data_IF_089713331935
#
_entry.id   IF_089713331935
#
_cell.length_a   1.000
_cell.length_b   1.000
_cell.length_c   1.000
_cell.angle_alpha   90.00
_cell.angle_beta   90.00
_cell.angle_gamma   90.00
#
_symmetry.space_group_name_H-M   'P 1'
#
loop_
_entity.id
_entity.type
_entity.pdbx_description
1 polymer ?
#
# COMPACT_ATOMS: atom_id res chain seq x y z
N UNK A 1 -18.48 1.46 17.31
CA UNK A 1 -16.88 0.76 17.98
C UNK A 1 -15.82 1.39 17.90
N UNK A 2 -14.55 1.33 19.09
CA UNK A 2 -13.66 1.84 18.93
C UNK A 2 -12.46 1.26 17.94
N UNK A 3 -12.16 2.16 17.31
CA UNK A 3 -10.74 2.12 16.40
C UNK A 3 -10.01 1.52 16.98
N UNK A 4 -9.22 0.22 16.61
CA UNK A 4 -7.79 -0.19 17.02
C UNK A 4 -6.69 0.76 16.82
N UNK A 5 -6.71 1.37 15.46
CA UNK A 5 -5.80 2.18 14.49
C UNK A 5 -6.54 3.38 14.43
N UNK A 6 -5.42 4.76 14.84
CA UNK A 6 -6.20 5.86 14.73
C UNK A 6 -5.40 6.17 13.23
N UNK A 7 -4.24 5.66 12.87
CA UNK A 7 -3.41 6.20 11.49
C UNK A 7 -3.13 5.00 10.89
N UNK A 8 -3.13 4.62 9.57
CA UNK A 8 -2.60 3.27 8.96
C UNK A 8 -2.22 4.04 7.62
N UNK A 9 -1.28 3.25 7.50
CA UNK A 9 -0.51 3.28 5.53
C UNK A 9 -0.80 2.30 4.97
N UNK A 10 -2.05 2.49 3.72
CA UNK A 10 -2.44 1.11 2.74
C UNK A 10 -1.65 1.52 1.89
N UNK A 11 -1.46 0.20 0.99
CA UNK A 11 -0.31 -0.39 0.00
C UNK A 11 -1.65 -1.13 -0.87
N UNK A 12 -2.08 -0.50 -1.87
CA UNK A 12 -2.58 -0.98 -3.02
C UNK A 12 -1.49 -1.20 -4.43
N UNK A 13 -1.79 -3.01 -4.66
CA UNK A 13 -0.75 -3.25 -5.71
C UNK A 13 -1.76 -2.21 -7.22
N UNK A 14 -1.02 -1.82 -8.02
CA UNK A 14 -1.16 -1.27 -9.34
C UNK A 14 -1.94 -2.08 -10.08
N UNK A 15 -1.60 -3.35 -9.97
CA UNK A 15 -2.43 -4.47 -10.83
C UNK A 15 -3.73 -4.69 -10.38
N UNK A 16 -4.17 -4.56 -9.46
CA UNK A 16 -5.01 -4.58 -8.17
C UNK A 16 -6.25 -3.58 -9.10
N UNK A 17 -5.45 -2.37 -9.52
CA UNK A 17 -6.69 -1.40 -10.02
C UNK A 17 -6.94 -1.55 -11.62
N UNK A 18 -5.92 -2.32 -12.02
CA UNK A 18 -6.32 -3.25 -13.25
C UNK A 18 -7.86 -4.42 -13.26
N UNK A 19 -8.05 -4.90 -12.52
CA UNK A 19 -8.89 -6.03 -12.35
C UNK A 19 -8.38 -7.22 -13.06
N UNK A 20 -9.14 -7.76 -13.40
CA UNK A 20 -8.91 -9.17 -14.15
C UNK A 20 -7.40 -9.07 -14.95
N UNK A 21 -7.94 -8.00 -15.70
CA UNK A 21 -6.66 -7.67 -16.67
C UNK A 21 -5.33 -7.60 -16.20
N UNK A 22 -5.36 -6.79 -15.18
CA UNK A 22 -3.85 -6.42 -14.33
C UNK A 22 -3.38 -4.86 -15.26
N UNK A 23 -3.80 -4.78 -15.97
CA UNK A 23 -3.44 -3.67 -16.82
C UNK A 23 -4.76 -2.37 -16.86
N UNK A 24 -3.94 -1.68 -16.94
CA UNK A 24 -4.95 -0.10 -16.83
C UNK A 24 -5.33 0.16 -16.02
N UNK A 25 -6.61 0.69 -15.68
CA UNK A 25 -7.76 1.04 -15.15
C UNK A 25 -9.31 -0.13 -14.89
N UNK A 26 -9.63 -0.81 -14.31
CA UNK A 26 -10.72 -1.37 -14.16
C UNK A 26 -11.37 -0.41 -13.02
N UNK A 27 -12.63 0.41 -13.99
CA UNK A 27 -13.56 0.71 -12.92
C UNK A 27 -14.40 0.20 -12.10
N UNK A 28 -15.02 -0.59 -12.32
CA UNK A 28 -15.67 -2.02 -10.97
C UNK A 28 -14.90 -1.56 -10.18
N UNK A 29 -13.65 -2.30 -10.65
CA UNK A 29 -12.71 -2.49 -9.06
C UNK A 29 -11.79 -1.36 -8.34
N UNK A 30 -11.94 -0.22 -9.43
CA UNK A 30 -11.51 0.73 -8.66
C UNK A 30 -12.70 1.63 -7.66
N UNK A 31 -14.11 1.08 -8.16
CA UNK A 31 -15.56 1.93 -7.28
C UNK A 31 -15.26 0.60 -6.30
N UNK A 32 -14.79 -0.44 -5.94
CA UNK A 32 -14.92 -1.43 -4.58
C UNK A 32 -13.87 -1.13 -3.71
N UNK A 33 -12.33 -1.03 -4.48
CA UNK A 33 -11.39 -0.57 -3.65
C UNK A 33 -11.59 0.59 -2.96
N UNK A 34 -11.73 1.52 -3.75
CA UNK A 34 -11.85 3.15 -3.31
C UNK A 34 -13.47 3.16 -2.46
N UNK A 35 -14.95 2.09 -2.33
CA UNK A 35 -15.80 2.04 -1.75
C UNK A 35 -15.31 1.39 -0.38
N UNK A 36 -14.34 0.23 -0.18
CA UNK A 36 -14.02 0.06 0.67
C UNK A 36 -13.26 0.98 1.63
N UNK A 37 -12.17 1.85 1.13
CA UNK A 37 -11.36 2.93 1.67
C UNK A 37 -12.36 3.88 2.12
N UNK A 38 -13.49 4.67 1.49
CA UNK A 38 -14.12 5.37 1.86
C UNK A 38 -14.01 4.62 3.41
N UNK A 39 -15.49 3.54 3.45
CA UNK A 39 -16.05 2.67 4.37
C UNK A 39 -14.89 3.19 6.03
N UNK A 40 -13.45 3.07 5.92
CA UNK A 40 -12.54 2.98 6.52
C UNK A 40 -12.59 4.16 6.85
N UNK A 41 -12.71 5.41 5.93
CA UNK A 41 -12.65 6.74 6.30
C UNK A 41 -13.45 7.25 7.35
N UNK A 42 -14.28 7.06 7.07
CA UNK A 42 -16.00 7.38 7.53
C UNK A 42 -15.64 6.61 9.50
N UNK A 43 -14.95 5.72 9.70
CA UNK A 43 -14.84 5.30 10.92
C UNK A 43 -13.96 6.62 11.54
N UNK A 44 -13.43 7.60 11.59
CA UNK A 44 -12.49 8.23 11.27
C UNK A 44 -11.14 8.00 11.45
N UNK A 45 -11.01 6.57 11.09
CA UNK A 45 -9.33 6.77 10.89
C UNK A 45 -8.64 7.76 9.89
N UNK A 46 -7.43 7.58 10.24
CA UNK A 46 -6.31 8.65 9.13
C UNK A 46 -5.83 7.50 7.99
N UNK A 47 -6.15 7.87 6.71
CA UNK A 47 -5.66 7.03 5.67
C UNK A 47 -4.27 7.57 4.84
N UNK A 48 -3.04 7.35 4.90
CA UNK A 48 -2.12 7.15 3.83
C UNK A 48 -2.08 6.26 3.08
N UNK A 49 -2.10 6.59 1.40
CA UNK A 49 -2.42 5.42 0.40
C UNK A 49 -0.54 5.76 -0.28
N UNK A 50 -0.45 4.47 -0.75
CA UNK A 50 0.86 4.18 -1.28
C UNK A 50 0.32 3.51 -2.75
N UNK A 51 0.55 3.54 -3.94
CA UNK A 51 -0.24 2.74 -5.12
C UNK A 51 1.04 2.66 -5.62
N UNK A 52 0.76 0.82 -6.16
CA UNK A 52 2.21 0.07 -6.89
C UNK A 52 1.77 0.59 -8.49
N UNK A 53 2.93 0.71 -9.74
CA UNK A 53 2.66 1.45 -11.20
C UNK A 53 2.60 -0.07 -11.92
N UNK A 54 2.14 -0.95 -11.23
CA UNK A 54 2.29 -2.71 -11.84
C UNK A 54 1.21 -2.58 -12.93
N UNK A 55 -0.09 -2.02 -13.19
CA UNK A 55 -0.44 -2.17 -13.80
C UNK A 55 -0.22 -1.37 -15.53
N UNK A 56 0.70 -0.40 -15.02
CA UNK A 56 1.12 0.33 -16.68
C UNK A 56 2.63 -0.31 -16.61
N UNK A 57 3.58 0.03 -15.60
CA UNK A 57 5.09 -0.82 -16.21
C UNK A 57 5.95 -1.50 -14.55
N UNK A 58 6.29 -2.41 -14.83
CA UNK A 58 7.13 -3.09 -13.99
C UNK A 58 8.85 -3.27 -14.52
N UNK A 59 9.49 -2.86 -13.78
CA UNK A 59 10.87 -2.14 -13.82
C UNK A 59 11.98 -3.67 -13.90
N UNK A 60 11.25 -4.47 -13.22
CA UNK A 60 12.46 -5.75 -13.09
C UNK A 60 12.50 -6.93 -13.96
N UNK A 61 11.02 -6.31 -15.09
CA UNK A 61 10.98 -7.00 -16.27
C UNK A 61 11.06 -6.38 -17.24
N UNK A 62 12.05 -5.43 -18.05
CA UNK A 62 11.54 -4.27 -18.95
C UNK A 62 12.29 -4.89 -19.84
N UNK A 63 13.05 -6.02 -19.80
CA UNK A 63 13.99 -6.63 -20.40
C UNK A 63 15.50 -5.67 -20.82
N UNK A 64 16.17 -5.25 -21.66
CA UNK A 64 17.36 -4.52 -22.35
C UNK A 64 16.80 -3.42 -21.68
N UNK A 65 15.73 -2.66 -21.32
CA UNK A 65 16.14 -1.84 -20.41
C UNK A 65 17.08 -0.97 -19.47
N UNK A 66 17.76 -0.03 -19.31
CA UNK A 66 18.94 0.50 -18.38
C UNK A 66 17.73 0.47 -16.82
N UNK A 67 17.87 -0.21 -15.76
CA UNK A 67 16.95 -0.38 -14.30
C UNK A 67 16.82 1.20 -14.03
N UNK A 68 17.75 2.09 -13.84
CA UNK A 68 17.45 3.24 -13.56
C UNK A 68 16.47 4.02 -14.13
N UNK A 69 16.43 3.94 -15.32
CA UNK A 69 15.94 4.19 -16.13
C UNK A 69 13.91 3.33 -16.26
N UNK A 70 13.88 2.45 -15.81
CA UNK A 70 12.70 1.48 -16.50
C UNK A 70 12.19 1.69 -14.60
N UNK A 71 12.88 2.16 -13.59
CA UNK A 71 12.39 2.39 -12.17
C UNK A 71 11.51 3.56 -12.37
N UNK A 72 12.65 4.82 -12.97
CA UNK A 72 11.94 6.02 -13.36
C UNK A 72 10.21 5.85 -13.87
N UNK A 73 10.53 5.24 -14.87
CA UNK A 73 9.11 5.16 -15.82
C UNK A 73 7.78 4.34 -14.88
N UNK A 74 8.85 3.41 -13.83
CA UNK A 74 7.69 2.52 -12.69
C UNK A 74 7.48 3.57 -11.73
N UNK A 75 7.85 4.80 -11.57
CA UNK A 75 7.57 5.74 -10.22
C UNK A 75 6.09 6.86 -11.28
N UNK A 76 6.95 7.49 -12.40
CA UNK A 76 5.70 7.90 -13.05
C UNK A 76 4.39 7.30 -13.14
N UNK A 77 4.15 5.81 -13.04
CA UNK A 77 3.56 5.00 -13.56
C UNK A 77 2.55 5.06 -11.99
N UNK A 78 3.24 4.87 -11.07
CA UNK A 78 2.59 5.45 -9.28
C UNK A 78 2.02 6.85 -9.43
N UNK A 79 2.40 7.66 -10.11
CA UNK A 79 1.84 9.10 -10.05
C UNK A 79 -0.01 8.98 -10.75
N UNK A 80 0.49 8.27 -12.00
CA UNK A 80 -0.84 8.09 -12.98
C UNK A 80 -2.02 7.48 -11.26
N UNK A 81 -1.76 6.49 -11.18
CA UNK A 81 -2.20 5.93 -10.74
C UNK A 81 -2.72 6.45 -8.96
N UNK A 82 -2.08 7.48 -8.46
CA UNK A 82 -2.35 8.34 -7.14
C UNK A 82 -3.34 9.02 -7.74
N UNK A 83 -3.36 9.81 -8.86
CA UNK A 83 -4.26 10.62 -9.38
C UNK A 83 -5.42 9.89 -9.57
N UNK A 84 -5.09 8.67 -10.27
CA UNK A 84 -6.90 7.97 -10.40
C UNK A 84 -7.43 7.62 -9.53
N UNK A 85 -6.67 6.78 -8.12
CA UNK A 85 -7.21 6.52 -7.12
C UNK A 85 -7.87 8.07 -6.38
N UNK A 86 -7.17 9.60 -6.29
CA UNK A 86 -7.38 10.42 -5.62
C UNK A 86 -9.13 11.23 -6.40
N UNK A 87 -9.12 10.85 -7.34
CA UNK A 87 -10.40 11.27 -8.60
C UNK A 87 -11.36 10.22 -8.14
N UNK A 88 -11.34 9.30 -7.90
CA UNK A 88 -11.88 8.56 -7.50
C UNK A 88 -12.73 8.30 -6.18
N UNK A 89 -11.89 8.75 -5.27
CA UNK A 89 -12.22 9.23 -3.62
C UNK A 89 -13.70 10.33 -3.91
N UNK A 90 -12.71 11.72 -4.68
CA UNK A 90 -13.43 12.44 -4.68
C UNK A 90 -14.69 12.46 -5.34
N UNK A 91 -15.11 11.92 -6.07
CA UNK A 91 -16.10 11.04 -7.03
C UNK A 91 -17.11 10.88 -5.93
N UNK A 92 -16.22 9.49 -4.48
CA UNK A 92 -17.31 9.13 -3.86
C UNK A 92 -17.25 10.49 -2.13
N UNK A 93 -16.99 11.13 -2.92
CA UNK A 93 -17.13 12.62 -1.16
C UNK A 93 -16.11 12.52 -0.41
N UNK A 94 -15.40 11.74 -0.99
CA UNK A 94 -14.21 11.87 0.48
C UNK A 94 -13.09 12.60 -0.08
N UNK A 95 -12.20 13.76 0.77
CA UNK A 95 -11.40 14.63 0.20
C UNK A 95 -10.23 14.17 0.09
N UNK A 96 -8.76 14.12 -0.63
CA UNK A 96 -7.71 13.59 -0.63
C UNK A 96 -6.68 14.80 -0.72
N UNK A 97 -5.46 14.47 -0.91
CA UNK A 97 -4.37 15.30 -1.46
C UNK A 97 -3.12 14.18 -1.94
N UNK A 98 -2.45 15.02 -3.05
CA UNK A 98 -1.71 13.46 -3.52
C UNK A 98 -0.26 14.69 -3.63
N UNK A 99 0.35 13.55 -3.02
CA UNK A 99 2.26 13.73 -3.04
C UNK A 99 2.73 13.17 -3.75
N UNK A 100 3.73 14.24 -4.64
CA UNK A 100 4.79 12.91 -4.75
C UNK A 100 6.31 13.55 -4.76
N UNK A 101 6.90 12.28 -4.68
CA UNK A 101 8.68 12.14 -4.59
C UNK A 101 9.38 12.90 -5.23
N UNK A 102 8.84 13.33 -6.48
CA UNK A 102 9.53 13.55 -7.79
C UNK A 102 8.98 14.87 -8.06
N UNK A 103 9.72 16.15 -8.08
CA UNK A 103 9.10 17.63 -8.42
C UNK A 103 8.61 17.76 -9.60
N UNK A 104 7.24 17.93 -9.18
CA UNK A 104 6.16 17.96 -10.30
C UNK A 104 5.08 18.76 -10.37
N UNK A 105 5.38 20.24 -9.85
CA UNK A 105 4.51 21.14 -9.20
C UNK A 105 2.83 21.27 -9.68
N UNK A 106 3.27 20.98 -11.43
CA UNK A 106 1.95 20.87 -12.12
C UNK A 106 0.84 20.17 -11.64
N UNK A 107 1.96 18.97 -11.45
CA UNK A 107 0.82 17.72 -11.03
C UNK A 107 0.00 17.32 -9.79
N UNK A 108 1.26 17.73 -8.65
CA UNK A 108 0.87 17.31 -7.70
C UNK A 108 1.89 18.27 -6.29
N UNK A 109 2.14 18.46 -5.65
CA UNK A 109 2.86 18.93 -4.78
C UNK A 109 4.36 18.10 -4.21
N UNK A 110 5.03 18.34 -4.28
CA UNK A 110 6.03 17.70 -3.31
C UNK A 110 6.19 17.25 -1.86
N UNK A 111 5.91 15.46 -1.91
CA UNK A 111 5.84 15.07 0.04
C UNK A 111 6.65 15.97 0.74
N UNK A 112 6.35 16.40 1.74
CA UNK A 112 6.55 17.13 3.18
C UNK A 112 5.95 16.23 3.98
N UNK A 113 6.50 15.55 5.11
CA UNK A 113 6.24 14.92 6.13
C UNK A 113 4.74 15.99 6.78
N UNK A 114 5.50 17.11 7.01
CA UNK A 114 4.13 18.17 7.64
C UNK A 114 2.62 18.38 6.95
N UNK A 115 2.89 18.32 5.53
CA UNK A 115 1.93 19.00 4.74
C UNK A 115 1.17 17.75 4.82
N UNK A 116 1.69 16.14 4.69
CA UNK A 116 1.15 15.24 4.56
C UNK A 116 0.41 15.04 5.96
N UNK A 117 1.12 15.48 7.23
CA UNK A 117 0.46 15.03 8.99
C UNK A 117 -0.93 16.37 8.39
N UNK A 118 -0.82 17.25 8.14
CA UNK A 118 -1.66 18.41 7.99
C UNK A 118 -3.05 17.77 7.14
N UNK A 119 -2.74 17.38 5.98
CA UNK A 119 -3.65 16.84 5.51
C UNK A 119 -4.26 16.00 6.17
N UNK A 120 -4.03 14.52 6.30
CA UNK A 120 -4.71 13.79 7.58
C UNK A 120 -5.15 14.62 8.19
N UNK A 121 -5.15 15.18 9.39
CA UNK A 121 -5.39 15.95 10.06
C UNK A 121 -6.46 17.04 9.52
N UNK A 122 -6.82 17.73 8.86
CA UNK A 122 -7.92 18.10 8.35
C UNK A 122 -9.12 17.32 7.41
N UNK A 123 -9.11 15.80 7.85
CA UNK A 123 -9.62 14.79 7.41
C UNK A 123 -9.52 14.32 6.01
N UNK A 124 -8.43 14.33 5.06
CA UNK A 124 -8.28 14.10 3.84
C UNK A 124 -7.35 12.81 3.77
N UNK A 125 -7.61 11.99 2.86
CA UNK A 125 -7.07 10.96 2.46
C UNK A 125 -5.53 11.30 1.66
N UNK A 126 -4.34 11.37 2.82
CA UNK A 126 -3.22 11.61 1.70
C UNK A 126 -2.57 10.60 0.65
N UNK A 127 -2.28 10.79 -0.67
CA UNK A 127 -1.94 9.73 -1.36
C UNK A 127 -0.54 9.91 -1.60
N UNK A 128 0.49 8.73 -2.14
CA UNK A 128 1.80 9.31 -2.11
C UNK A 128 2.21 8.41 -3.74
N UNK A 129 1.99 9.29 -4.35
CA UNK A 129 2.99 8.83 -5.84
C UNK A 129 4.36 9.38 -5.90
N UNK A 130 4.74 8.94 -7.28
CA UNK A 130 6.63 8.48 -7.40
C UNK A 130 7.46 7.66 -6.46
N UNK A 131 7.12 6.96 -5.86
CA UNK A 131 7.97 5.63 -4.97
C UNK A 131 8.64 6.94 -3.70
N UNK A 132 9.85 6.13 -3.66
CA UNK A 132 10.92 6.77 -3.03
C UNK A 132 11.56 8.33 -3.65
N UNK A 133 11.11 8.30 -4.90
CA UNK A 133 11.65 9.25 -5.65
C UNK A 133 13.47 8.69 -5.86
N UNK A 134 13.64 7.44 -5.95
CA UNK A 134 15.22 6.95 -6.25
C UNK A 134 14.85 5.57 -6.62
N UNK A 135 15.38 5.13 -7.74
CA UNK A 135 15.48 3.75 -8.69
C UNK A 135 15.91 2.63 -7.07
N UNK A 136 15.73 1.60 -7.44
CA UNK A 136 15.99 0.38 -7.00
C UNK A 136 15.22 0.03 -5.82
N UNK A 137 14.25 0.99 -5.70
CA UNK A 137 13.48 0.40 -3.99
C UNK A 137 12.11 0.43 -4.80
N UNK A 138 11.07 -0.91 -3.65
CA UNK A 138 9.80 -1.18 -4.47
C UNK A 138 8.87 0.07 -4.00
N UNK A 139 7.32 -0.51 -4.51
CA UNK A 139 6.09 0.01 -3.66
C UNK A 139 6.14 -0.36 -2.06
N UNK A 140 6.54 -1.67 -1.30
CA UNK A 140 6.71 -2.26 -0.54
C UNK A 140 7.91 -0.97 0.62
N UNK A 141 8.84 -1.33 -0.25
CA UNK A 141 9.78 -0.52 0.78
C UNK A 141 9.57 1.39 0.96
N UNK A 142 8.73 1.50 -0.79
CA UNK A 142 8.27 2.98 -0.34
C UNK A 142 7.18 3.39 0.18
N UNK A 143 5.99 2.22 0.89
CA UNK A 143 4.93 2.30 1.84
C UNK A 143 5.78 2.14 3.46
N UNK A 144 6.70 1.36 3.88
CA UNK A 144 7.44 1.20 4.67
C UNK A 144 8.17 2.62 4.84
N UNK A 145 8.52 3.69 4.70
CA UNK A 145 9.02 4.70 4.38
C UNK A 145 8.12 6.04 4.79
N UNK A 146 6.92 5.80 3.75
CA UNK A 146 5.95 6.77 4.26
C UNK A 146 5.20 6.68 5.71
N UNK A 147 4.92 5.11 5.98
CA UNK A 147 4.55 4.96 7.20
C UNK A 147 5.01 5.24 8.22
N UNK A 148 6.31 5.16 8.46
CA UNK A 148 7.32 6.07 9.54
C UNK A 148 7.49 7.26 9.24
N UNK A 149 7.29 7.59 8.04
CA UNK A 149 7.64 9.17 8.09
C UNK A 149 6.10 10.02 8.68
N UNK A 150 4.79 9.57 8.32
CA UNK A 150 4.12 9.82 8.64
C UNK A 150 3.47 9.64 10.21
N UNK A 151 4.04 8.63 10.76
CA UNK A 151 3.76 8.11 12.29
C UNK A 151 2.58 7.13 12.03
N UNK A 152 2.68 6.24 11.13
CA UNK A 152 1.10 5.04 11.04
C UNK A 152 1.84 4.32 11.97
N UNK A 153 0.39 3.85 12.58
CA UNK A 153 0.17 2.77 14.09
C UNK A 153 0.54 1.67 13.47
N UNK A 154 0.20 1.10 12.18
CA UNK A 154 0.48 0.11 11.26
C UNK A 154 0.15 0.43 10.04
N UNK A 155 1.06 -0.45 9.23
CA UNK A 155 1.19 -0.61 7.79
C UNK A 155 -0.65 -1.57 7.03
N UNK A 156 -0.94 -1.47 6.27
CA UNK A 156 -1.85 -2.74 5.45
C UNK A 156 -1.52 -3.24 4.33
N UNK A 157 -0.82 -4.67 4.37
CA UNK A 157 -0.58 -4.97 2.93
C UNK A 157 -1.62 -5.45 2.12
N UNK A 158 -2.57 -4.45 1.40
CA UNK A 158 -3.64 -5.17 0.95
C UNK A 158 -3.08 -6.12 -0.78
N UNK A 159 -3.40 -7.40 -0.81
CA UNK A 159 -2.91 -8.26 -1.76
C UNK A 159 -4.00 -9.06 -2.53
N UNK A 160 -3.63 -10.11 -3.16
CA UNK A 160 -4.31 -10.84 -3.96
C UNK A 160 -4.43 -12.45 -2.88
N UNK A 161 -3.81 -12.62 -2.24
CA UNK A 161 -3.83 -13.63 -0.99
C UNK A 161 -4.54 -13.05 0.33
N UNK A 162 -5.16 -14.10 0.77
CA UNK A 162 -5.53 -13.55 2.51
C UNK A 162 -4.91 -13.71 3.60
N UNK A 163 -3.56 -13.95 3.43
CA UNK A 163 -2.34 -13.15 4.44
C UNK A 163 -1.18 -14.21 3.87
N UNK A 164 -0.21 -14.58 4.58
CA UNK A 164 0.97 -15.07 4.47
C UNK A 164 1.37 -16.56 5.35
N UNK A 165 1.92 -17.54 4.22
CA UNK A 165 1.62 -18.93 4.25
C UNK A 165 3.52 -19.41 4.34
N UNK A 166 3.58 -20.60 4.94
CA UNK A 166 4.91 -21.40 5.24
C UNK A 166 5.49 -21.65 3.45
N UNK A 167 4.26 -21.72 2.79
CA UNK A 167 4.57 -22.18 0.82
C UNK A 167 3.88 -21.31 -0.08
N UNK A 168 3.60 -21.13 -1.29
CA UNK A 168 3.04 -21.04 -1.65
C UNK A 168 1.69 -21.44 -1.95
N UNK A 169 0.61 -20.81 -1.70
CA UNK A 169 -0.60 -21.94 -1.62
C UNK A 169 -1.15 -21.97 -3.03
N UNK A 170 -0.89 -20.93 -3.64
CA UNK A 170 -1.20 -21.98 -5.64
C UNK A 170 -0.71 -22.68 -5.79
N UNK A 171 0.60 -23.87 -5.65
CA UNK A 171 1.45 -24.65 -6.04
C UNK A 171 1.25 -25.88 -4.92
N UNK A 172 0.71 -25.18 -3.67
CA UNK A 172 1.23 -26.42 -2.56
C UNK A 172 -0.51 -26.32 -1.87
N UNK A 173 -1.69 -27.38 -1.90
CA UNK A 173 -2.78 -27.41 -1.64
C UNK A 173 -2.39 -27.69 0.07
N UNK A 174 -1.54 -27.78 0.50
CA UNK A 174 -1.33 -28.05 2.29
C UNK A 174 -0.36 -27.25 2.65
N UNK A 175 -0.28 -25.91 1.97
CA UNK A 175 0.09 -24.38 2.76
C UNK A 175 -0.35 -23.84 3.78
N UNK A 176 -0.20 -23.66 4.82
CA UNK A 176 -0.41 -23.33 6.08
C UNK A 176 -0.22 -21.66 6.17
N UNK A 177 -1.61 -21.05 6.18
CA UNK A 177 -1.37 -19.95 6.96
C UNK A 177 -1.02 -19.77 8.07
N UNK A 178 -0.27 -18.44 8.03
CA UNK A 178 0.13 -17.59 9.34
C UNK A 178 -1.28 -16.81 10.09
N UNK A 179 -1.72 -16.82 10.90
CA UNK A 179 -2.29 -15.64 11.84
C UNK A 179 -1.55 -14.51 12.25
N UNK A 180 -0.28 -14.71 12.80
CA UNK A 180 0.73 -14.22 13.62
C UNK A 180 2.38 -14.25 12.97
N UNK A 181 3.14 -13.50 12.48
CA UNK A 181 4.49 -13.93 12.18
C UNK A 181 5.72 -12.74 13.30
N UNK A 182 6.73 -12.80 13.96
CA UNK A 182 7.61 -11.89 13.61
C UNK A 182 8.50 -11.53 12.50
N UNK A 183 8.81 -10.55 12.52
CA UNK A 183 9.84 -9.80 11.47
C UNK A 183 11.18 -10.38 11.60
N UNK A 184 11.86 -11.02 12.60
CA UNK A 184 12.56 -12.32 12.50
C UNK A 184 12.29 -13.41 11.61
N UNK A 185 11.72 -13.84 11.91
CA UNK A 185 10.88 -15.02 10.96
C UNK A 185 10.89 -15.09 9.62
N UNK A 186 9.79 -14.19 9.36
CA UNK A 186 10.01 -13.57 8.21
C UNK A 186 11.33 -13.57 7.25
N UNK A 187 12.02 -12.85 7.97
CA UNK A 187 13.65 -12.54 7.14
C UNK A 187 14.47 -14.11 7.30
N UNK A 188 14.32 -15.01 8.29
CA UNK A 188 15.10 -15.85 8.24
C UNK A 188 14.69 -17.24 7.58
N UNK A 189 13.31 -17.15 7.05
CA UNK A 189 12.47 -17.86 6.39
C UNK A 189 12.26 -17.81 5.19
N UNK A 190 12.58 -16.38 5.22
CA UNK A 190 12.45 -15.85 3.39
C UNK A 190 10.91 -16.00 2.73
N UNK A 191 10.32 -15.67 3.84
CA UNK A 191 9.13 -15.37 3.54
C UNK A 191 8.31 -14.41 2.37
N UNK A 192 7.54 -14.67 1.93
CA UNK A 192 7.29 -14.07 0.48
C UNK A 192 6.62 -12.70 0.83
N UNK A 193 6.76 -12.27 2.11
CA UNK A 193 5.80 -11.35 2.54
C UNK A 193 5.93 -10.03 1.48
N UNK A 194 7.16 -9.77 1.81
CA UNK A 194 7.63 -8.42 1.20
C UNK A 194 9.28 -8.37 1.01
N UNK A 195 9.88 -6.90 0.00
CA UNK A 195 11.24 -7.17 0.27
C UNK A 195 11.98 -6.83 1.46
N UNK A 196 13.18 -7.36 1.78
CA UNK A 196 14.38 -7.06 2.70
C UNK A 196 14.49 -6.09 3.71
N UNK A 197 14.16 -4.97 2.42
CA UNK A 197 14.33 -3.19 2.70
C UNK A 197 13.18 -3.00 3.29
N UNK A 198 12.40 -3.23 3.06
CA UNK A 198 10.71 -2.72 3.55
C UNK A 198 10.80 -3.70 4.70
N UNK A 199 11.58 -5.02 4.93
CA UNK A 199 10.64 -5.57 6.14
C UNK A 199 11.66 -5.38 7.17
N UNK A 200 12.85 -5.07 6.65
CA UNK A 200 14.07 -4.66 7.97
C UNK A 200 13.86 -2.94 8.49
N UNK A 201 13.19 -2.35 8.07
CA UNK A 201 12.77 -0.61 7.71
C UNK A 201 11.22 -0.69 9.21
N UNK A 202 10.83 -1.85 8.61
CA UNK A 202 9.42 -1.69 9.39
C UNK A 202 9.78 -2.83 10.80
N UNK A 203 10.60 -3.30 10.94
CA UNK A 203 11.11 -4.02 11.99
C UNK A 203 11.78 -2.60 13.07
N UNK A 204 12.34 -2.38 12.22
CA UNK A 204 13.98 -1.39 13.16
C UNK A 204 12.76 0.15 13.90
N UNK A 205 11.82 0.39 13.33
CA UNK A 205 10.65 1.11 13.75
C UNK A 205 9.42 0.41 14.40
N UNK A 206 9.38 -0.81 14.52
CA UNK A 206 8.78 -1.06 14.97
C UNK A 206 6.54 -1.20 14.63
N UNK A 207 7.41 -1.04 13.69
CA UNK A 207 6.20 -0.73 12.51
C UNK A 207 5.28 -1.95 12.22
N UNK A 208 4.17 -2.44 12.71
CA UNK A 208 3.59 -3.81 12.52
C UNK A 208 2.88 -3.54 11.03
N UNK A 209 2.75 -4.82 9.97
CA UNK A 209 2.37 -4.96 9.22
C UNK A 209 0.97 -6.00 8.65
N UNK A 210 -0.28 -5.66 8.75
CA UNK A 210 -1.43 -6.54 8.24
C UNK A 210 -1.39 -6.93 6.72
N UNK A 211 -1.11 -8.50 6.17
CA UNK A 211 -1.07 -8.82 4.99
C UNK A 211 -2.57 -9.60 4.77
N UNK A 212 -3.42 -8.94 3.76
CA UNK A 212 -4.75 -9.59 4.11
C UNK A 212 -5.12 -9.12 2.66
N UNK A 213 -6.06 -10.03 2.00
CA UNK A 213 -6.53 -10.18 0.89
C UNK A 213 -7.84 -8.50 0.72
N UNK A 214 -7.53 -7.90 -0.90
CA UNK A 214 -7.86 -7.17 -1.00
C UNK A 214 -9.52 -7.36 -1.81
N UNK A 215 -9.87 -8.30 -2.30
CA UNK A 215 -11.27 -9.19 -3.27
C UNK A 215 -12.13 -9.02 -2.52
N UNK A 216 -11.63 -8.94 -1.45
CA UNK A 216 -12.73 -8.11 -0.08
C UNK A 216 -12.62 -7.11 0.21
N UNK A 217 -12.69 -5.55 -0.11
CA UNK A 217 -12.56 -4.52 0.15
C UNK A 217 -12.93 -4.29 1.43
N UNK A 218 -14.07 -4.30 1.84
CA UNK A 218 -14.59 -4.39 3.51
C UNK A 218 -13.55 -4.79 4.37
N UNK A 219 -12.40 -6.00 4.03
CA UNK A 219 -11.30 -6.29 5.43
C UNK A 219 -10.76 -4.84 5.48
N UNK A 220 -10.91 -3.86 4.65
CA UNK A 220 -9.92 -2.50 4.91
C UNK A 220 -10.77 -1.86 6.10
N UNK A 221 -12.05 -1.67 6.44
CA UNK A 221 -12.56 -1.12 7.37
C UNK A 221 -12.79 -2.31 8.76
N UNK A 222 -12.52 -3.34 8.47
CA UNK A 222 -12.68 -4.64 9.36
C UNK A 222 -11.47 -4.81 10.23
N UNK A 223 -10.18 -4.45 9.82
CA UNK A 223 -9.41 -4.51 10.16
C UNK A 223 -8.69 -3.33 10.62
N UNK A 224 -9.35 -2.09 10.69
CA UNK A 224 -9.08 -1.05 11.37
C UNK A 224 -10.01 -1.08 12.61
N UNK A 225 -10.79 -2.17 12.61
CA UNK A 225 -11.50 -2.39 13.99
C UNK A 225 -10.93 -3.34 14.85
N UNK A 226 -9.97 -3.58 14.29
CA UNK A 226 -9.11 -4.67 14.94
C UNK A 226 -9.69 -6.08 14.63
N UNK A 227 -10.20 -6.91 13.67
CA UNK A 227 -10.57 -8.12 13.16
C UNK A 227 -9.48 -8.91 12.89
N UNK A 228 -9.46 -10.10 12.76
CA UNK A 228 -8.55 -10.71 11.83
C UNK A 228 -8.73 -10.83 10.69
N UNK A 229 -8.46 -10.52 9.63
CA UNK A 229 -8.80 -10.47 8.27
C UNK A 229 -7.50 -10.95 7.18
N UNK A 230 -6.54 -11.69 7.82
CA UNK A 230 -5.39 -11.75 7.61
C UNK A 230 -4.26 -12.19 8.44
N UNK A 231 -2.97 -12.08 7.70
CA UNK A 231 -1.42 -12.20 9.12
C UNK A 231 -1.31 -10.71 9.09
N UNK A 232 -1.02 -10.99 11.02
CA UNK A 232 0.22 -9.59 11.44
C UNK A 232 0.80 -10.06 11.74
N UNK A 233 2.26 -9.37 11.17
CA UNK A 233 3.26 -9.09 11.07
C UNK A 233 4.15 -8.16 11.91
N UNK A 234 4.59 -8.72 13.06
CA UNK A 234 5.02 -7.42 14.49
C UNK A 234 6.42 -8.06 15.06
N UNK A 235 6.89 -7.11 15.54
CA UNK A 235 8.75 -7.41 16.32
C UNK A 235 7.82 -8.42 17.62
N UNK A 236 8.88 -9.22 18.01
CA UNK A 236 8.52 -10.37 18.98
C UNK A 236 9.09 -10.29 20.09
#
# INVERSE_FOLDING_TARGET
MALKYQRILLKISGEALGGEKGTGFDEPTMDAICGGVKKAHELGVQIGIVVGGGNFWRGRSSGKMERTLADKIGMLATVMNALAVSDKLEQLGVQTEVFTSITMPQVAPAFTRKDALKAMADGKIAIFGGGTGNPFFSTDTTTALRAVEVSADIMFKATMVDGVYDKDPHKYPDAKKYDTLTFTKVLEDRLAVMDGTAATLCRDNKLPILVFDLADPDNIARAVQGENVGTLVYEG
#
